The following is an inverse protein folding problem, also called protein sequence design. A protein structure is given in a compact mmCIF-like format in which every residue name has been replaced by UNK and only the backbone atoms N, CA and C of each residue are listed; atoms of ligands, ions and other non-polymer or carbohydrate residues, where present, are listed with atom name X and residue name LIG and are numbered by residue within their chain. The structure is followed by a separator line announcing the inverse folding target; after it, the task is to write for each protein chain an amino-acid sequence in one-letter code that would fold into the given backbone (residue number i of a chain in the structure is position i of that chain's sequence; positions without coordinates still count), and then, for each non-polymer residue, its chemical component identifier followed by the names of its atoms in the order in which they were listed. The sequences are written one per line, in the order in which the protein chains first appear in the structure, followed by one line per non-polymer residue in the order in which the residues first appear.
data_IF_194169752572
#
_entry.id   IF_194169752572
#
_cell.length_a   1.000
_cell.length_b   1.000
_cell.length_c   1.000
_cell.angle_alpha   90.00
_cell.angle_beta   90.00
_cell.angle_gamma   90.00
#
_symmetry.space_group_name_H-M   'P 1'
#
loop_
_entity.id
_entity.type
_entity.pdbx_description
1 polymer ?
#
# COMPACT_ATOMS: atom_id res chain seq x y z
N UNK A 1 4.71 -11.50 -15.49
CA UNK A 1 3.46 -12.00 -14.83
C UNK A 1 2.61 -13.26 -14.71
N UNK A 2 2.27 -13.52 -13.54
CA UNK A 2 1.83 -15.12 -13.31
C UNK A 2 0.47 -14.97 -13.72
N UNK A 3 0.50 -15.86 -14.93
CA UNK A 3 -0.92 -16.53 -14.91
C UNK A 3 -1.40 -17.47 -13.88
N UNK A 4 -2.65 -16.86 -13.36
CA UNK A 4 -3.56 -17.50 -12.19
C UNK A 4 -4.08 -18.88 -13.08
N UNK A 5 -4.68 -18.61 -14.13
CA UNK A 5 -5.85 -19.38 -15.15
C UNK A 5 -7.14 -19.38 -14.27
N UNK A 6 -7.49 -18.20 -13.91
CA UNK A 6 -8.86 -17.89 -12.99
C UNK A 6 -9.74 -17.10 -14.35
N UNK A 7 -10.88 -17.93 -14.59
CA UNK A 7 -12.10 -16.98 -15.93
C UNK A 7 -13.04 -16.24 -14.64
N UNK A 8 -13.08 -15.04 -15.03
CA UNK A 8 -14.68 -14.56 -14.34
C UNK A 8 -15.54 -14.00 -15.20
N UNK A 9 -16.65 -13.94 -15.21
CA UNK A 9 -17.62 -13.43 -16.04
C UNK A 9 -18.07 -12.11 -15.29
N UNK A 10 -18.16 -10.84 -16.25
CA UNK A 10 -18.82 -9.49 -15.56
C UNK A 10 -19.76 -9.53 -15.54
N UNK A 11 -20.70 -8.98 -14.57
CA UNK A 11 -21.27 -9.01 -14.01
C UNK A 11 -22.58 -8.09 -15.07
N UNK A 12 -23.55 -7.72 -14.37
CA UNK A 12 -24.48 -7.12 -15.35
C UNK A 12 -24.40 -5.56 -14.86
N UNK A 13 -23.27 -5.12 -13.78
CA UNK A 13 -23.09 -3.68 -14.04
C UNK A 13 -21.48 -3.67 -14.28
N UNK A 14 -21.25 -4.49 -14.79
CA UNK A 14 -19.40 -4.25 -15.35
C UNK A 14 -18.72 -4.77 -14.18
N UNK A 15 -19.08 -5.28 -13.34
CA UNK A 15 -18.13 -5.89 -11.88
C UNK A 15 -17.24 -6.79 -12.16
N UNK A 16 -16.05 -7.29 -11.89
CA UNK A 16 -15.39 -8.80 -11.89
C UNK A 16 -14.74 -8.83 -10.41
N UNK A 17 -15.23 -10.19 -9.91
CA UNK A 17 -15.38 -10.72 -8.21
C UNK A 17 -13.70 -11.10 -8.54
N UNK A 18 -13.16 -11.23 -7.78
CA UNK A 18 -11.74 -10.89 -6.86
C UNK A 18 -11.66 -12.40 -6.16
N UNK A 19 -11.23 -13.58 -6.87
CA UNK A 19 -11.03 -14.57 -5.85
C UNK A 19 -10.74 -14.95 -4.24
N UNK A 20 -10.79 -15.39 -3.49
CA UNK A 20 -10.85 -15.27 -2.04
C UNK A 20 -9.38 -15.56 -1.84
N UNK A 21 -8.72 -16.20 -2.79
CA UNK A 21 -7.36 -16.95 -2.76
C UNK A 21 -6.25 -15.71 -2.80
N UNK A 22 -6.70 -15.49 -3.81
CA UNK A 22 -5.53 -13.93 -4.67
C UNK A 22 -5.96 -12.87 -3.36
N UNK A 23 -7.01 -12.81 -2.62
CA UNK A 23 -7.48 -11.42 -1.55
C UNK A 23 -6.57 -11.46 -0.49
N UNK A 24 -6.32 -13.28 -0.34
CA UNK A 24 -5.64 -13.42 1.08
C UNK A 24 -4.18 -13.34 0.60
N UNK A 25 -3.96 -13.85 -0.13
CA UNK A 25 -2.34 -13.55 -0.50
C UNK A 25 -1.83 -12.19 -0.86
N UNK A 26 -3.01 -11.57 -1.29
CA UNK A 26 -2.54 -9.68 -1.25
C UNK A 26 -3.32 -8.87 0.03
N UNK A 27 -3.54 -9.37 0.59
CA UNK A 27 -4.12 -8.77 1.80
C UNK A 27 -5.12 -7.99 1.72
N UNK A 28 -5.94 -8.11 0.70
CA UNK A 28 -7.26 -7.99 0.48
C UNK A 28 -8.07 -7.96 2.14
N UNK A 29 -8.79 -7.16 2.79
CA UNK A 29 -9.14 -7.33 3.49
C UNK A 29 -10.47 -6.40 2.45
N UNK A 30 -12.38 -6.88 2.75
CA UNK A 30 -13.36 -6.19 2.54
C UNK A 30 -13.12 -4.29 2.73
N UNK A 31 -13.64 -3.70 1.95
CA UNK A 31 -13.47 -2.52 1.76
C UNK A 31 -12.05 -2.17 1.28
N UNK A 32 -11.04 -2.43 1.05
CA UNK A 32 -9.60 -2.29 0.55
C UNK A 32 -9.86 -1.80 -0.69
N UNK A 33 -9.21 -0.15 -0.71
CA UNK A 33 -9.20 0.84 -1.91
C UNK A 33 -8.61 -0.02 -2.76
N UNK A 34 -9.37 -0.10 -4.52
CA UNK A 34 -7.87 -0.28 -5.42
C UNK A 34 -8.24 0.48 -5.94
N UNK A 35 -6.68 0.77 -7.24
CA UNK A 35 -6.98 1.37 -8.38
C UNK A 35 -6.75 0.63 -9.77
N UNK A 36 -7.15 1.16 -10.65
CA UNK A 36 -7.43 0.80 -11.72
C UNK A 36 -6.01 1.28 -13.15
N UNK A 37 -5.83 0.42 -13.76
CA UNK A 37 -4.73 1.09 -14.76
C UNK A 37 -4.78 0.49 -15.78
N UNK A 38 -5.13 1.27 -17.06
CA UNK A 38 -4.94 0.65 -18.34
C UNK A 38 -3.40 0.67 -18.94
N UNK A 39 -3.17 -0.61 -19.12
CA UNK A 39 -2.11 -0.57 -20.07
C UNK A 39 -1.87 -1.38 -21.68
N UNK A 40 -0.74 -1.41 -22.01
CA UNK A 40 -0.65 -1.82 -23.54
C UNK A 40 -0.87 -3.65 -23.64
N UNK A 41 -0.78 -4.12 -22.44
CA UNK A 41 -1.27 -5.73 -22.49
C UNK A 41 -2.63 -5.89 -21.74
N UNK A 42 -3.14 -4.89 -21.26
CA UNK A 42 -4.83 -4.87 -20.54
C UNK A 42 -4.57 -3.98 -19.23
N UNK A 43 -5.51 -4.36 -18.46
CA UNK A 43 -5.90 -3.73 -17.02
C UNK A 43 -4.92 -4.22 -16.08
N UNK A 44 -4.45 -3.45 -15.18
CA UNK A 44 -4.01 -4.31 -13.69
C UNK A 44 -4.45 -3.08 -12.74
N UNK A 45 -4.45 -4.27 -11.70
CA UNK A 45 -5.50 -3.45 -10.41
C UNK A 45 -4.01 -3.37 -9.45
N UNK A 46 -4.05 -2.88 -8.41
CA UNK A 46 -3.36 -2.57 -7.34
C UNK A 46 -4.31 -1.98 -6.35
N UNK A 47 -3.13 -2.24 -5.12
CA UNK A 47 -3.77 -1.53 -3.98
C UNK A 47 -3.95 0.06 -3.74
N UNK A 48 -5.02 0.79 -3.86
CA UNK A 48 -4.53 2.24 -4.14
C UNK A 48 -4.00 2.91 -2.32
N UNK A 49 -3.00 3.58 -2.38
CA UNK A 49 -2.16 3.69 -1.85
C UNK A 49 -2.55 5.87 -1.69
N UNK A 50 -2.99 6.00 -1.04
CA UNK A 50 -3.26 8.02 -0.83
C UNK A 50 -1.62 8.51 -0.66
N UNK A 51 -1.10 9.22 -1.83
CA UNK A 51 0.45 9.49 -1.47
C UNK A 51 0.43 10.21 -0.31
N UNK A 52 -0.11 10.71 0.59
CA UNK A 52 0.34 10.97 2.31
C UNK A 52 0.31 10.20 3.24
N UNK A 53 -0.58 8.28 2.56
CA UNK A 53 -0.29 7.45 3.28
C UNK A 53 0.78 6.63 3.66
N UNK A 54 1.46 7.35 2.32
CA UNK A 54 2.99 5.98 2.66
C UNK A 54 3.90 7.24 3.65
N UNK A 55 4.04 8.42 3.19
CA UNK A 55 4.69 9.58 4.43
C UNK A 55 4.27 8.96 5.82
N UNK A 56 2.89 9.07 5.96
CA UNK A 56 2.30 8.86 7.63
C UNK A 56 2.70 7.65 7.98
N UNK A 57 2.77 6.34 7.39
CA UNK A 57 3.21 5.13 7.68
C UNK A 57 4.85 5.05 8.06
N UNK A 58 5.45 5.54 7.84
CA UNK A 58 6.64 5.92 7.61
C UNK A 58 7.29 6.51 9.18
N UNK A 59 6.60 7.88 9.22
CA UNK A 59 6.60 9.18 10.37
C UNK A 59 6.17 8.26 11.88
N UNK A 60 4.94 7.57 11.53
CA UNK A 60 4.73 5.78 12.25
C UNK A 60 5.70 5.59 13.05
N UNK A 61 6.20 4.86 11.98
CA UNK A 61 7.34 3.96 12.06
C UNK A 61 8.59 4.44 12.87
N UNK A 62 8.87 6.03 12.44
CA UNK A 62 9.93 7.03 12.70
C UNK A 62 9.94 7.12 14.23
N UNK A 63 8.67 7.43 14.60
CA UNK A 63 8.04 7.45 15.94
C UNK A 63 7.87 6.30 17.32
N UNK A 64 7.75 5.19 16.49
CA UNK A 64 7.88 4.31 17.21
C UNK A 64 9.26 3.50 17.70
N UNK A 65 10.32 4.09 16.50
CA UNK A 65 11.42 4.22 16.82
C UNK A 65 12.47 4.88 17.87
N UNK A 66 11.79 5.99 17.65
CA UNK A 66 12.16 7.29 18.87
C UNK A 66 12.42 6.70 20.45
N UNK A 67 10.98 5.93 20.85
CA UNK A 67 11.54 5.28 21.95
C UNK A 67 12.46 3.97 22.70
N UNK A 68 12.62 3.39 21.57
CA UNK A 68 13.76 2.47 22.08
C UNK A 68 15.12 2.81 21.38
N UNK A 69 15.32 4.16 21.36
CA UNK A 69 16.81 4.40 20.60
C UNK A 69 17.36 4.49 21.24
N UNK A 70 18.89 3.78 21.84
CA UNK A 70 19.48 4.18 22.89
C UNK A 70 20.52 4.95 22.88
N UNK A 71 21.06 5.51 21.60
CA UNK A 71 21.62 6.59 21.32
C UNK A 71 21.16 8.13 21.02
N UNK A 72 21.72 8.90 21.99
CA UNK A 72 21.09 10.29 21.58
C UNK A 72 21.72 10.75 19.85
N UNK A 73 22.40 10.17 19.37
CA UNK A 73 23.01 10.76 17.65
C UNK A 73 21.93 9.61 17.11
N UNK A 74 21.21 8.93 17.09
CA UNK A 74 20.67 8.01 16.53
C UNK A 74 19.13 8.98 16.70
N UNK A 75 18.57 9.69 18.21
CA UNK A 75 17.00 10.45 17.87
C UNK A 75 17.54 11.55 17.59
N UNK A 76 18.99 12.00 17.62
CA UNK A 76 18.43 13.59 16.23
C UNK A 76 18.51 12.87 14.85
N UNK A 77 19.04 12.26 14.40
CA UNK A 77 19.28 11.34 12.93
C UNK A 77 17.53 11.43 12.51
N UNK A 78 16.58 10.56 13.29
CA UNK A 78 15.43 10.09 13.23
C UNK A 78 14.36 11.63 13.58
N UNK A 79 14.90 12.58 14.37
CA UNK A 79 14.34 13.98 14.60
C UNK A 79 14.41 14.75 13.16
N UNK A 80 15.56 14.60 12.58
CA UNK A 80 15.85 15.16 11.05
C UNK A 80 15.44 14.94 10.20
N UNK A 81 14.81 13.41 9.90
CA UNK A 81 14.25 12.98 8.64
C UNK A 81 12.87 13.20 8.89
N UNK A 82 12.42 12.77 10.48
CA UNK A 82 11.14 13.64 10.56
C UNK A 82 10.69 14.38 9.73
N UNK A 83 11.70 16.01 10.06
CA UNK A 83 11.07 17.18 9.97
C UNK A 83 11.54 17.48 8.40
N UNK A 84 12.34 16.41 7.67
CA UNK A 84 12.57 16.26 6.14
C UNK A 84 11.40 16.05 5.84
N UNK A 85 10.51 15.01 6.18
CA UNK A 85 9.25 14.18 5.60
C UNK A 85 8.23 15.83 5.78
N UNK A 86 8.15 16.22 6.63
CA UNK A 86 7.15 17.09 6.78
C UNK A 86 6.82 18.23 6.19
N UNK A 87 8.17 18.38 5.35
CA UNK A 87 8.74 19.94 4.78
C UNK A 87 8.12 19.70 3.30
N UNK A 88 7.76 17.88 2.94
CA UNK A 88 7.65 18.22 1.28
C UNK A 88 5.72 18.08 1.45
#
# INVERSE_FOLDING_TARGET
MKATGIVRKIDDLGRVTIPKEIRLSQEWPEGTPMEMFMTSDGMVLRKYRAANQEATEVLLELQALLHPATSPEAQESIQKAIDLIKQK
#
